data_IF_802137366299
#
_entry.id   IF_802137366299
#
_cell.length_a   1.000
_cell.length_b   1.000
_cell.length_c   1.000
_cell.angle_alpha   90.00
_cell.angle_beta   90.00
_cell.angle_gamma   90.00
#
_symmetry.space_group_name_H-M   'P 1'
#
loop_
_entity.id
_entity.type
_entity.pdbx_description
1 polymer ?
#
# COMPACT_ATOMS: atom_id res chain seq x y z
N UNK A 1 2.72 19.08 -23.68
CA UNK A 1 2.91 20.02 -24.52
C UNK A 1 3.68 20.31 -25.62
N UNK A 2 3.26 20.69 -26.97
CA UNK A 2 3.57 20.61 -28.26
C UNK A 2 3.52 22.09 -28.90
N UNK A 3 4.91 22.53 -29.70
CA UNK A 3 5.57 23.68 -29.67
C UNK A 3 5.70 23.82 -31.21
N UNK A 4 5.05 24.23 -32.34
CA UNK A 4 5.19 24.49 -33.57
C UNK A 4 5.79 25.27 -34.33
N UNK A 5 6.79 25.44 -35.17
CA UNK A 5 7.96 26.29 -35.21
C UNK A 5 7.19 27.61 -36.03
N UNK A 6 6.06 27.50 -36.13
CA UNK A 6 5.43 29.18 -36.21
C UNK A 6 4.91 29.62 -34.60
N UNK A 7 4.94 28.96 -33.75
CA UNK A 7 4.88 29.58 -32.24
C UNK A 7 4.17 29.16 -31.70
N UNK A 8 2.87 28.51 -32.66
CA UNK A 8 1.62 27.55 -32.09
C UNK A 8 2.08 26.46 -30.87
N UNK A 9 0.93 26.64 -29.58
CA UNK A 9 1.51 26.10 -28.59
C UNK A 9 -0.06 25.04 -28.28
N UNK A 10 0.32 24.03 -28.26
CA UNK A 10 -0.85 22.79 -28.18
C UNK A 10 -0.77 22.30 -26.99
N UNK A 11 -1.96 22.08 -25.55
CA UNK A 11 -1.76 21.74 -24.44
C UNK A 11 -2.18 20.22 -24.77
N UNK A 12 -1.22 18.94 -24.12
CA UNK A 12 -1.59 17.67 -25.09
C UNK A 12 -1.44 16.36 -23.59
N UNK A 13 -2.78 16.12 -23.61
CA UNK A 13 -2.49 14.93 -22.36
C UNK A 13 -2.75 13.75 -23.45
N UNK A 14 -1.38 12.78 -22.79
CA UNK A 14 -1.14 11.72 -23.82
C UNK A 14 -2.18 10.25 -22.90
N UNK A 15 -3.08 10.13 -24.22
CA UNK A 15 -3.73 9.12 -23.58
C UNK A 15 -3.12 7.55 -23.18
N UNK A 16 -3.62 6.53 -22.52
CA UNK A 16 -3.53 5.32 -22.31
C UNK A 16 -2.68 4.30 -23.63
N UNK A 17 -2.51 4.27 -24.77
CA UNK A 17 -2.17 4.09 -25.67
C UNK A 17 -1.11 4.48 -25.90
N UNK A 18 -0.73 5.36 -25.17
CA UNK A 18 0.45 6.45 -25.86
C UNK A 18 1.34 6.87 -27.01
N UNK A 19 -0.22 6.89 -27.66
CA UNK A 19 0.03 7.59 -29.03
C UNK A 19 -0.97 9.12 -29.06
N UNK A 20 0.03 10.48 -29.87
CA UNK A 20 -0.90 11.50 -30.21
C UNK A 20 -0.91 11.59 -31.71
N UNK A 21 -1.45 12.43 -32.14
CA UNK A 21 -1.28 12.97 -33.68
C UNK A 21 -1.51 14.42 -33.85
N UNK A 22 -0.54 15.10 -34.12
CA UNK A 22 -0.75 16.69 -34.60
C UNK A 22 -0.17 16.31 -35.85
N UNK A 23 -1.42 17.33 -36.39
CA UNK A 23 -1.44 17.83 -37.48
C UNK A 23 -1.11 19.09 -37.92
N UNK A 24 -0.59 19.34 -39.39
CA UNK A 24 0.00 20.53 -39.98
C UNK A 24 1.04 21.41 -39.60
N UNK A 25 2.12 19.89 -39.12
CA UNK A 25 3.49 20.79 -38.34
C UNK A 25 4.38 21.22 -39.78
N UNK A 26 4.51 22.36 -39.40
CA UNK A 26 5.53 23.17 -40.52
C UNK A 26 6.66 22.64 -40.70
N UNK A 27 7.63 22.10 -41.68
CA UNK A 27 8.36 21.74 -41.75
C UNK A 27 8.58 20.68 -41.17
N UNK A 28 7.39 19.66 -40.59
CA UNK A 28 7.45 18.53 -40.13
C UNK A 28 8.39 18.52 -39.06
N UNK A 29 8.68 19.71 -38.12
CA UNK A 29 9.67 19.84 -36.99
C UNK A 29 8.65 20.19 -35.71
N UNK A 30 8.72 19.75 -34.60
CA UNK A 30 7.88 19.73 -33.45
C UNK A 30 8.66 19.76 -32.29
N UNK A 31 8.43 21.05 -31.18
CA UNK A 31 9.18 21.09 -29.91
C UNK A 31 8.44 20.19 -29.09
N UNK A 32 8.40 19.45 -28.32
CA UNK A 32 7.92 18.65 -27.39
C UNK A 32 8.65 18.80 -25.81
N UNK A 33 7.55 19.58 -25.09
CA UNK A 33 8.22 19.56 -23.55
C UNK A 33 6.93 18.56 -22.70
N UNK A 34 7.39 17.60 -22.14
CA UNK A 34 6.38 16.90 -21.09
C UNK A 34 6.79 17.61 -19.59
N UNK A 35 5.54 18.24 -20.03
CA UNK A 35 5.30 18.95 -18.43
C UNK A 35 5.45 18.48 -17.25
N UNK A 36 4.43 17.51 -17.02
CA UNK A 36 4.41 16.65 -16.04
C UNK A 36 3.93 14.67 -16.42
N UNK A 37 4.33 13.76 -15.42
CA UNK A 37 4.13 12.47 -15.46
C UNK A 37 3.11 12.45 -14.14
N UNK A 38 1.57 12.16 -13.95
CA UNK A 38 0.75 11.28 -13.40
C UNK A 38 0.96 12.69 -12.07
N UNK A 39 0.75 14.01 -12.32
CA UNK A 39 0.81 14.91 -11.76
C UNK A 39 2.24 15.74 -11.23
N UNK A 40 3.20 14.72 -11.26
CA UNK A 40 4.32 15.36 -10.87
C UNK A 40 5.52 16.03 -11.86
N UNK A 41 5.86 16.85 -11.60
CA UNK A 41 6.87 17.56 -12.72
C UNK A 41 7.73 17.15 -13.03
N UNK A 42 8.03 17.17 -14.76
CA UNK A 42 9.08 16.77 -15.30
C UNK A 42 9.93 17.48 -15.76
N UNK A 43 9.27 18.52 -16.50
CA UNK A 43 9.94 19.18 -17.66
C UNK A 43 10.86 18.98 -18.27
N UNK A 44 10.67 18.05 -19.34
CA UNK A 44 11.29 17.65 -20.20
C UNK A 44 11.52 17.91 -21.75
N UNK A 45 12.60 18.89 -22.43
CA UNK A 45 11.97 18.86 -23.82
C UNK A 45 12.86 18.57 -24.55
N UNK A 46 12.56 17.77 -25.55
CA UNK A 46 12.75 17.37 -27.21
C UNK A 46 12.21 17.86 -28.50
N UNK A 47 13.07 17.35 -29.14
CA UNK A 47 12.76 17.72 -31.14
C UNK A 47 12.04 16.22 -31.20
N UNK A 48 11.04 16.58 -32.27
CA UNK A 48 10.39 15.18 -32.85
C UNK A 48 10.01 15.37 -34.55
N UNK A 49 10.51 14.89 -35.00
CA UNK A 49 9.87 14.70 -36.88
C UNK A 49 9.55 13.72 -36.95
N UNK A 50 8.86 13.37 -38.07
CA UNK A 50 8.27 11.92 -39.10
C UNK A 50 9.42 11.06 -38.58
N UNK A 51 10.75 11.43 -39.02
CA UNK A 51 12.03 10.51 -38.77
C UNK A 51 11.89 9.68 -37.47
N UNK A 52 11.71 10.83 -36.44
CA UNK A 52 11.92 10.83 -35.59
C UNK A 52 10.89 10.87 -34.15
N UNK A 53 9.97 10.04 -34.68
CA UNK A 53 8.46 10.27 -33.74
C UNK A 53 8.23 9.91 -31.98
N UNK A 54 9.15 9.08 -31.97
CA UNK A 54 9.01 8.86 -30.72
C UNK A 54 9.84 9.69 -29.27
N UNK A 55 8.79 9.87 -28.22
CA UNK A 55 9.62 10.51 -27.46
C UNK A 55 9.68 9.43 -26.01
N UNK A 56 11.19 9.24 -25.63
CA UNK A 56 11.61 8.49 -24.52
C UNK A 56 12.00 10.20 -23.50
N UNK A 57 11.53 9.66 -22.32
CA UNK A 57 11.36 10.54 -21.50
C UNK A 57 12.41 10.01 -20.46
N UNK A 58 13.53 10.70 -20.08
CA UNK A 58 14.28 10.36 -19.06
C UNK A 58 13.92 10.48 -17.74
N UNK A 59 14.52 10.00 -16.89
CA UNK A 59 14.14 9.80 -15.25
C UNK A 59 13.48 9.59 -15.03
N UNK A 60 12.42 8.82 -15.70
CA UNK A 60 11.25 7.60 -14.87
C UNK A 60 11.97 6.47 -14.66
N UNK A 61 11.39 5.92 -13.32
CA UNK A 61 12.20 5.04 -12.66
C UNK A 61 11.32 4.00 -12.36
N UNK A 62 11.27 2.60 -12.10
CA UNK A 62 10.52 1.35 -11.35
C UNK A 62 10.39 1.45 -10.12
N UNK A 63 9.33 2.04 -9.38
CA UNK A 63 9.63 2.34 -7.93
C UNK A 63 8.45 0.35 -7.82
N UNK A 64 9.25 -0.31 -6.77
CA UNK A 64 8.41 -1.24 -6.34
C UNK A 64 8.14 -1.69 -4.96
N UNK A 65 7.27 -1.17 -4.20
CA UNK A 65 6.47 -1.33 -3.13
C UNK A 65 6.17 -2.67 -2.77
N UNK A 66 7.04 -3.12 -1.38
CA UNK A 66 6.47 -4.35 -0.92
C UNK A 66 5.55 -4.52 0.45
N UNK A 67 4.17 -4.85 0.53
CA UNK A 67 3.65 -4.50 1.50
C UNK A 67 4.17 -5.86 2.13
N UNK A 68 4.74 -5.51 3.73
CA UNK A 68 4.48 -7.14 4.46
C UNK A 68 3.71 -6.50 5.66
N UNK A 69 3.63 -7.84 6.28
CA UNK A 69 3.20 -7.97 7.85
C UNK A 69 4.46 -8.19 8.78
N UNK A 70 4.16 -8.31 10.05
CA UNK A 70 4.95 -8.19 11.21
C UNK A 70 6.04 -9.71 10.81
N UNK A 71 5.83 -10.68 10.40
CA UNK A 71 6.38 -11.67 10.21
C UNK A 71 7.12 -11.93 9.19
N UNK A 72 7.14 -10.97 8.15
CA UNK A 72 7.78 -10.39 6.83
C UNK A 72 7.20 -11.12 5.69
N UNK A 73 5.89 -11.35 5.80
CA UNK A 73 4.99 -12.16 4.89
C UNK A 73 4.36 -11.01 4.23
N UNK A 74 4.66 -11.36 2.67
CA UNK A 74 3.66 -10.45 1.79
C UNK A 74 2.08 -10.13 1.82
N UNK A 75 1.54 -8.78 2.05
CA UNK A 75 -0.04 -8.48 2.40
C UNK A 75 -0.36 -8.36 1.03
N UNK A 76 -0.92 -9.39 0.87
CA UNK A 76 -1.74 -9.94 -0.59
C UNK A 76 -2.91 -8.85 -0.88
N UNK A 77 -3.56 -7.69 -1.39
CA UNK A 77 -4.39 -7.20 -1.10
C UNK A 77 -4.41 -5.94 -0.90
N UNK A 78 -3.50 -5.30 -0.13
CA UNK A 78 -2.66 -4.56 0.81
C UNK A 78 -2.90 -3.39 -0.37
N UNK A 79 -3.89 -2.15 -0.40
CA UNK A 79 -3.87 -0.61 -0.33
C UNK A 79 -2.68 0.51 -0.69
N UNK A 80 -2.05 0.23 -1.78
CA UNK A 80 -0.82 1.11 -1.58
C UNK A 80 -1.62 2.57 -2.73
N UNK A 81 -1.25 3.61 -1.80
CA UNK A 81 -1.24 4.83 -2.46
C UNK A 81 0.41 5.32 -2.45
N UNK A 82 0.37 6.59 -3.53
CA UNK A 82 1.93 6.89 -3.63
C UNK A 82 1.61 8.70 -3.52
N UNK A 83 2.00 9.26 -2.81
CA UNK A 83 1.91 10.73 -3.15
C UNK A 83 3.52 11.73 -3.29
N UNK A 84 2.93 12.59 -3.64
CA UNK A 84 4.19 13.81 -4.13
C UNK A 84 3.52 14.90 -3.43
N UNK A 85 4.13 15.90 -2.55
CA UNK A 85 3.92 17.18 -2.49
C UNK A 85 2.40 17.10 -1.61
N UNK A 86 2.17 16.39 -0.96
CA UNK A 86 0.12 15.80 -0.29
C UNK A 86 -0.34 15.27 -1.30
N UNK A 87 -0.48 15.42 -2.27
CA UNK A 87 -1.67 14.92 -3.48
C UNK A 87 -0.77 13.84 -3.88
N UNK A 88 -2.19 12.61 -3.94
CA UNK A 88 -2.05 11.41 -4.69
C UNK A 88 -1.57 10.97 -6.03
N UNK A 89 -0.54 10.85 -6.85
CA UNK A 89 0.04 10.57 -7.85
C UNK A 89 -0.41 9.47 -8.17
N UNK A 90 -0.36 8.19 -7.33
CA UNK A 90 -0.39 6.57 -8.29
C UNK A 90 -1.78 6.08 -7.03
N UNK A 91 -2.09 5.01 -7.40
CA UNK A 91 -2.64 4.19 -6.16
C UNK A 91 -3.05 2.26 -7.08
N UNK A 92 -3.09 1.48 -6.28
CA UNK A 92 -3.19 0.37 -6.36
C UNK A 92 -2.79 -0.46 -5.77
N UNK A 93 -3.12 -1.83 -5.84
CA UNK A 93 -3.11 -3.14 -5.15
C UNK A 93 -2.02 -3.90 -5.04
N UNK A 94 -1.60 -4.45 -3.94
CA UNK A 94 -0.48 -5.07 -3.62
C UNK A 94 -0.83 -6.72 -4.32
N UNK A 95 0.09 -7.27 -5.06
CA UNK A 95 -0.47 -8.81 -5.88
C UNK A 95 -0.13 -9.82 -4.96
N UNK A 96 0.17 -11.17 -5.07
CA UNK A 96 0.34 -12.11 -4.36
C UNK A 96 1.30 -11.93 -3.37
N UNK A 97 1.99 -11.83 -4.05
CA UNK A 97 3.71 -11.29 -3.31
C UNK A 97 3.55 -9.92 -2.08
N UNK A 98 2.23 -9.51 -2.39
CA UNK A 98 2.37 -8.15 -1.32
C UNK A 98 3.03 -7.10 -1.92
N UNK A 99 3.35 -7.31 -3.43
CA UNK A 99 4.08 -6.14 -4.08
C UNK A 99 2.73 -5.24 -5.25
N UNK A 100 3.64 -4.26 -5.03
CA UNK A 100 2.87 -3.16 -6.32
C UNK A 100 3.56 -2.55 -6.83
N UNK A 101 4.06 -2.21 -8.31
CA UNK A 101 4.87 -1.98 -9.33
C UNK A 101 4.26 -0.59 -9.88
N UNK A 102 5.04 0.64 -10.14
CA UNK A 102 4.88 1.55 -11.12
C UNK A 102 5.89 2.23 -11.46
N UNK A 103 5.78 3.52 -12.74
CA UNK A 103 6.62 4.52 -13.10
C UNK A 103 6.47 5.28 -12.55
N UNK A 104 7.37 6.34 -11.72
CA UNK A 104 7.41 7.25 -11.54
C UNK A 104 7.94 8.38 -12.02
N UNK A 105 8.19 9.65 -11.83
CA UNK A 105 9.56 10.60 -12.03
C UNK A 105 10.68 10.52 -11.03
N UNK A 106 11.62 10.55 -11.56
CA UNK A 106 12.91 11.09 -10.00
C UNK A 106 12.65 12.17 -9.51
N UNK A 107 12.20 11.90 -8.22
CA UNK A 107 11.42 12.89 -6.93
C UNK A 107 11.50 11.91 -5.42
N UNK A 108 11.11 13.04 -4.76
CA UNK A 108 10.61 12.08 -3.49
C UNK A 108 9.13 12.06 -3.07
N UNK A 109 8.66 10.74 -2.89
CA UNK A 109 7.86 10.43 -2.56
C UNK A 109 7.15 9.88 -1.11
N UNK A 110 5.89 10.17 -0.46
CA UNK A 110 5.25 9.07 0.60
C UNK A 110 4.59 8.00 0.19
N UNK A 111 4.90 7.15 0.64
CA UNK A 111 4.25 5.54 0.17
C UNK A 111 3.17 5.28 1.50
N UNK A 112 2.19 5.66 1.16
CA UNK A 112 1.06 4.86 2.24
C UNK A 112 0.56 3.58 1.75
N UNK A 113 0.41 2.95 2.51
CA UNK A 113 -0.03 1.43 2.70
C UNK A 113 -1.00 0.91 4.10
N UNK A 114 -2.44 0.35 3.31
CA UNK A 114 -2.92 0.11 3.87
C UNK A 114 -3.36 -1.28 4.08
N UNK A 115 -4.13 -1.58 4.86
CA UNK A 115 -4.32 -3.83 5.16
C UNK A 115 -4.87 -3.81 6.05
N UNK A 116 -6.40 -4.05 6.26
CA UNK A 116 -6.93 -4.60 7.34
C UNK A 116 -7.39 -3.41 8.06
N UNK A 117 -7.29 -2.50 8.10
CA UNK A 117 -7.68 -1.40 8.82
C UNK A 117 -5.90 -0.61 9.13
N UNK A 118 -5.15 -1.56 8.98
CA UNK A 118 -3.78 -1.00 9.27
C UNK A 118 -3.08 -0.21 8.74
N UNK A 119 -2.59 0.80 9.50
CA UNK A 119 -1.65 1.65 7.91
C UNK A 119 -0.45 1.90 8.29
N UNK A 120 0.26 2.00 7.49
CA UNK A 120 1.78 2.28 7.38
C UNK A 120 2.37 3.51 6.18
N UNK A 121 3.26 4.22 6.69
CA UNK A 121 3.33 5.26 5.85
C UNK A 121 5.13 5.26 5.95
N UNK A 122 5.86 5.59 4.35
CA UNK A 122 7.49 5.84 4.78
C UNK A 122 7.78 6.63 3.28
N UNK A 123 8.99 7.32 3.29
CA UNK A 123 9.49 7.72 2.83
C UNK A 123 10.48 7.63 1.73
N UNK A 124 10.44 7.49 0.23
CA UNK A 124 11.27 6.92 -0.70
C UNK A 124 11.99 8.40 -1.37
N UNK A 125 13.12 8.37 -1.73
CA UNK A 125 14.40 9.34 -2.80
C UNK A 125 14.15 8.51 -3.66
N UNK A 126 13.24 8.91 -5.04
CA UNK A 126 13.58 7.91 -6.10
C UNK A 126 14.51 8.99 -7.10
N UNK A 127 16.10 8.22 -7.76
CA UNK A 127 16.44 8.62 -8.08
C UNK A 127 17.03 7.69 -9.35
N UNK A 128 16.81 6.01 -9.08
CA UNK A 128 17.10 5.09 -9.79
C UNK A 128 15.67 4.01 -9.66
N UNK A 129 15.68 3.06 -10.29
CA UNK A 129 14.90 1.77 -9.76
C UNK A 129 14.97 1.64 -8.88
N UNK A 130 13.88 1.40 -7.84
CA UNK A 130 13.93 1.01 -6.19
C UNK A 130 13.31 0.31 -6.57
N UNK A 131 12.96 -0.20 -4.55
CA UNK A 131 12.51 -1.29 -4.22
C UNK A 131 12.08 -0.94 -2.33
N UNK A 132 10.94 -0.21 -2.32
CA UNK A 132 10.49 -0.25 -0.77
C UNK A 132 9.80 -0.78 0.00
N UNK A 133 10.36 -1.29 1.01
CA UNK A 133 9.29 -2.43 1.85
C UNK A 133 8.91 -1.17 2.74
N UNK A 134 7.65 -1.66 3.23
CA UNK A 134 7.24 -0.52 3.77
C UNK A 134 6.06 -1.63 5.09
N UNK A 135 6.59 -2.08 6.06
CA UNK A 135 6.24 -3.04 7.16
C UNK A 135 4.65 -2.59 7.89
N UNK A 136 3.81 -3.25 8.05
CA UNK A 136 2.78 -3.20 9.06
C UNK A 136 2.15 -4.26 10.12
N UNK A 137 2.44 -3.69 11.52
CA UNK A 137 1.76 -4.36 12.54
C UNK A 137 0.91 -5.32 11.88
N UNK A 138 0.58 -6.35 11.19
CA UNK A 138 -0.15 -7.75 10.86
C UNK A 138 0.47 -8.55 11.03
N UNK A 139 -0.06 -9.30 12.13
CA UNK A 139 0.91 -10.77 12.84
C UNK A 139 0.23 -12.27 11.77
N UNK A 140 -1.26 -11.52 12.11
CA UNK A 140 -2.47 -12.66 10.99
C UNK A 140 -3.43 -12.39 11.28
N UNK A 141 -3.91 -13.38 9.62
CA UNK A 141 -5.20 -12.83 9.38
C UNK A 141 -6.23 -13.65 9.65
N UNK A 142 -7.28 -13.85 10.45
CA UNK A 142 -8.25 -14.76 11.08
C UNK A 142 -9.62 -14.32 10.18
N UNK A 143 -10.36 -15.14 9.47
CA UNK A 143 -11.91 -14.68 8.95
C UNK A 143 -11.93 -13.11 8.50
N UNK A 144 -10.62 -12.87 7.92
CA UNK A 144 -10.86 -11.44 7.00
C UNK A 144 -10.33 -10.25 8.22
N UNK A 145 -10.02 -10.71 8.94
CA UNK A 145 -9.71 -9.59 10.24
C UNK A 145 -8.20 -9.11 10.47
N UNK A 146 -7.92 -8.81 9.97
CA UNK A 146 -6.05 -8.02 10.64
C UNK A 146 -6.17 -8.30 11.67
N UNK A 147 -5.00 -9.13 12.48
CA UNK A 147 -4.80 -9.26 13.99
C UNK A 147 -3.44 -8.22 13.78
N UNK A 148 -3.11 -7.57 14.52
CA UNK A 148 -1.65 -7.28 15.18
C UNK A 148 -0.91 -7.97 16.45
N UNK A 149 0.35 -8.20 16.68
CA UNK A 149 1.02 -8.74 17.29
C UNK A 149 0.45 -8.84 18.92
N UNK A 150 -0.15 -7.68 19.07
CA UNK A 150 -0.48 -7.45 20.42
C UNK A 150 -2.12 -7.70 20.60
N UNK A 151 -2.73 -7.53 19.53
CA UNK A 151 -3.79 -8.85 19.37
C UNK A 151 -3.99 -10.17 19.56
N UNK A 152 -3.15 -10.76 18.78
CA UNK A 152 -3.00 -12.16 18.74
C UNK A 152 -2.62 -12.36 20.32
N UNK A 153 -1.67 -11.84 20.80
CA UNK A 153 -1.11 -12.14 22.65
C UNK A 153 -2.58 -12.37 23.64
N UNK A 154 -3.15 -10.75 23.29
CA UNK A 154 -4.67 -10.59 24.00
C UNK A 154 -5.37 -12.08 24.08
N UNK A 155 -5.76 -12.51 22.60
CA UNK A 155 -6.59 -13.72 22.65
C UNK A 155 -5.73 -14.73 23.20
N UNK A 156 -4.50 -15.06 22.70
CA UNK A 156 -3.91 -15.91 23.95
C UNK A 156 -3.96 -16.49 25.05
N UNK A 157 -3.92 -14.82 25.73
CA UNK A 157 -4.00 -14.99 27.17
C UNK A 157 -5.55 -15.08 27.87
N UNK A 158 -6.31 -14.36 26.76
CA UNK A 158 -7.22 -14.79 27.11
C UNK A 158 -7.98 -15.89 27.16
N UNK A 159 -7.56 -16.84 26.17
CA UNK A 159 -8.06 -18.13 26.04
C UNK A 159 -7.16 -18.70 27.06
N UNK A 160 -5.83 -18.94 27.79
CA UNK A 160 -5.48 -19.55 28.31
C UNK A 160 -6.03 -19.23 30.13
N UNK A 161 -6.56 -17.86 30.19
CA UNK A 161 -7.46 -17.70 31.85
C UNK A 161 -8.56 -18.40 31.45
N UNK A 162 -9.64 -18.71 30.81
CA UNK A 162 -10.99 -19.47 30.67
C UNK A 162 -10.41 -20.86 31.31
N UNK A 163 -9.67 -22.03 31.13
CA UNK A 163 -9.46 -22.89 32.17
C UNK A 163 -9.30 -22.59 33.29
N UNK A 164 -8.58 -22.11 34.07
CA UNK A 164 -8.17 -21.17 34.79
C UNK A 164 -9.32 -20.39 35.97
N UNK A 165 -9.91 -20.16 35.02
CA UNK A 165 -11.27 -19.18 35.60
C UNK A 165 -12.36 -20.47 36.22
N UNK A 166 -12.67 -21.68 35.14
CA UNK A 166 -13.34 -22.75 35.27
C UNK A 166 -12.95 -23.76 36.34
N UNK A 167 -11.94 -23.75 36.16
CA UNK A 167 -11.32 -24.69 37.42
C UNK A 167 -11.63 -23.72 38.74
N UNK A 168 -11.08 -22.73 38.86
CA UNK A 168 -11.71 -22.08 40.10
C UNK A 168 -13.04 -22.08 40.68
N UNK A 169 -14.17 -21.67 39.23
CA UNK A 169 -15.15 -21.86 40.17
C UNK A 169 -15.91 -23.59 39.87
N UNK A 170 -15.35 -24.14 39.33
CA UNK A 170 -15.43 -25.62 39.68
C UNK A 170 -14.93 -26.24 40.87
N UNK A 171 -13.79 -25.68 41.40
CA UNK A 171 -13.64 -25.90 42.98
C UNK A 171 -14.03 -24.99 44.13
N UNK A 172 -14.67 -23.63 43.96
CA UNK A 172 -15.45 -23.54 44.74
C UNK A 172 -16.88 -24.01 44.64
N UNK A 173 -17.17 -24.23 43.55
CA UNK A 173 -18.32 -25.26 43.37
C UNK A 173 -18.50 -26.64 44.19
N UNK A 174 -17.78 -27.21 44.15
CA UNK A 174 -17.02 -28.55 44.59
C UNK A 174 -17.11 -28.32 46.48
N UNK A 175 -16.26 -27.50 46.80
CA UNK A 175 -16.08 -26.84 48.05
C UNK A 175 -17.69 -26.53 48.68
N UNK A 176 -18.71 -26.01 47.93
CA UNK A 176 -19.71 -25.51 48.66
C UNK A 176 -20.86 -26.50 48.32
N UNK A 177 -20.51 -27.22 47.54
CA UNK A 177 -21.08 -28.84 47.41
C UNK A 177 -21.01 -29.44 48.46
N UNK A 178 -19.96 -29.64 49.09
CA UNK A 178 -19.27 -30.60 50.39
C UNK A 178 -20.10 -30.50 51.52
N UNK A 179 -19.90 -29.05 51.71
CA UNK A 179 -20.74 -28.46 52.79
C UNK A 179 -22.31 -28.70 53.05
N UNK A 180 -22.81 -28.02 52.07
CA UNK A 180 -24.20 -28.55 52.02
C UNK A 180 -24.34 -29.77 52.22
N UNK A 181 -23.85 -30.79 51.68
CA UNK A 181 -24.46 -32.66 51.88
C UNK A 181 -23.63 -32.69 53.52
N UNK A 182 -23.06 -32.13 53.79
CA UNK A 182 -22.63 -32.70 55.17
C UNK A 182 -23.42 -32.03 56.31
N UNK A 183 -24.03 -30.84 56.07
CA UNK A 183 -25.44 -30.23 56.94
C UNK A 183 -26.77 -31.21 56.77
N UNK A 184 -26.95 -31.68 55.71
CA UNK A 184 -27.94 -32.92 55.58
C UNK A 184 -27.80 -33.86 56.08
N UNK A 185 -26.68 -34.43 56.03
CA UNK A 185 -26.42 -35.69 56.60
C UNK A 185 -26.52 -35.95 58.35
N UNK A 186 -25.89 -34.36 58.58
CA UNK A 186 -25.98 -33.93 60.50
C UNK A 186 -27.11 -33.72 60.92
N UNK A 187 -28.26 -33.29 59.92
CA UNK A 187 -29.24 -32.82 60.27
C UNK A 187 -30.51 -34.58 60.50
N UNK A 188 -29.66 -35.67 59.69
CA UNK A 188 -30.75 -36.83 59.74
C UNK A 188 -30.26 -37.68 60.99
N UNK A 189 -29.97 -37.12 62.49
CA UNK A 189 -29.45 -37.69 63.48
C UNK A 189 -30.51 -36.99 64.89
#
# INVERSE_FOLDING_TARGET
>A
MAEKLDGTRIAITVPPEGTVTVREVPLGVLKITVVSWKGVPVNYTCWVTPANSTVTVPGIHKLTVSAVGSRGQGLRGASVEIFYGGRSVDKGIADEAGSYTTLLPAASYAVKVNYGGKTAEKHVDLSAPDRVVVQLDVFAEIGGVALSSGEVMGLIVLAALIPLILFVIAYEYAQWRRKKILKVVAGSH
#
